data_IF_109164893540
#
_entry.id   IF_109164893540
#
_cell.length_a   1.000
_cell.length_b   1.000
_cell.length_c   1.000
_cell.angle_alpha   90.00
_cell.angle_beta   90.00
_cell.angle_gamma   90.00
#
_symmetry.space_group_name_H-M   'P 1'
#
loop_
_entity.id
_entity.type
_entity.pdbx_description
1 polymer ?
#
# COMPACT_ATOMS: atom_id res chain seq x y z
N UNK A 1 17.42 -18.25 0.94
CA UNK A 1 16.97 -18.08 1.98
C UNK A 1 15.51 -17.26 1.08
N UNK A 2 14.16 -18.02 1.03
CA UNK A 2 13.10 -17.25 0.56
C UNK A 2 12.89 -16.12 1.31
N UNK A 3 12.29 -14.83 0.84
CA UNK A 3 12.20 -13.33 1.98
C UNK A 3 10.65 -13.51 2.69
N UNK A 4 11.30 -13.51 3.83
CA UNK A 4 9.73 -13.86 4.99
C UNK A 4 8.46 -12.68 4.71
N UNK A 5 7.39 -12.58 4.23
CA UNK A 5 6.57 -11.43 3.67
C UNK A 5 5.30 -11.68 4.61
N UNK A 6 4.56 -10.30 5.44
CA UNK A 6 3.93 -10.49 5.74
C UNK A 6 3.05 -8.97 5.54
N UNK A 7 1.65 -8.63 5.29
CA UNK A 7 0.72 -7.79 5.35
C UNK A 7 0.26 -7.57 6.61
N UNK A 8 0.40 -5.82 6.75
CA UNK A 8 0.11 -5.67 8.11
C UNK A 8 -0.73 -4.19 7.79
N UNK A 9 -1.74 -3.75 8.95
CA UNK A 9 -2.42 -2.49 8.42
C UNK A 9 -1.12 -1.32 8.53
N UNK A 10 -1.39 -0.01 8.09
CA UNK A 10 -0.45 0.55 8.23
C UNK A 10 -0.39 1.06 9.45
N UNK A 11 -1.40 1.16 10.66
CA UNK A 11 -1.43 1.83 11.73
C UNK A 11 -0.52 1.02 13.01
N UNK A 12 -0.65 -0.50 12.86
CA UNK A 12 0.47 -1.26 13.28
C UNK A 12 1.95 -1.84 13.38
N UNK A 13 2.24 -0.40 12.27
CA UNK A 13 3.94 -0.16 11.90
C UNK A 13 4.50 0.02 13.35
N UNK A 14 5.78 -0.32 13.52
CA UNK A 14 6.55 0.59 14.10
C UNK A 14 6.71 1.86 14.06
N UNK A 15 7.37 2.46 14.82
CA UNK A 15 8.20 4.45 14.23
C UNK A 15 9.27 4.12 13.21
N UNK A 16 10.00 2.94 13.63
CA UNK A 16 11.07 2.27 12.49
C UNK A 16 10.47 2.17 11.17
N UNK A 17 9.65 1.43 11.18
CA UNK A 17 9.10 0.86 9.75
C UNK A 17 8.13 2.24 9.06
N UNK A 18 7.86 3.09 9.72
CA UNK A 18 6.91 3.76 9.54
C UNK A 18 7.72 4.88 8.86
N UNK A 19 8.95 5.13 9.57
CA UNK A 19 9.79 6.33 8.56
C UNK A 19 10.66 5.79 7.72
N UNK A 20 11.21 4.13 7.45
CA UNK A 20 11.25 2.94 6.34
C UNK A 20 10.86 3.50 5.04
N UNK A 21 9.30 3.26 5.04
CA UNK A 21 8.42 3.20 4.59
C UNK A 21 8.34 4.60 3.34
N UNK A 22 8.54 5.92 4.57
CA UNK A 22 8.83 7.10 3.68
C UNK A 22 9.56 7.36 2.63
N UNK A 23 10.40 6.24 2.73
CA UNK A 23 11.58 5.77 1.69
C UNK A 23 11.40 4.63 0.55
N UNK A 24 10.06 4.60 0.73
CA UNK A 24 9.43 3.83 -0.43
C UNK A 24 9.65 4.38 -1.62
N UNK A 25 10.74 3.40 -2.66
CA UNK A 25 10.59 4.70 -3.91
C UNK A 25 10.44 3.75 -5.17
N UNK A 26 9.55 4.64 -5.90
CA UNK A 26 8.62 3.87 -7.08
C UNK A 26 9.47 4.73 -8.39
N UNK A 27 9.24 4.05 -9.65
CA UNK A 27 10.26 4.81 -10.76
C UNK A 27 8.84 5.82 -11.04
N UNK A 28 9.83 6.68 -11.84
CA UNK A 28 8.78 8.18 -12.49
C UNK A 28 7.68 7.69 -13.35
N UNK A 29 7.78 6.92 -14.41
CA UNK A 29 6.91 6.05 -14.74
C UNK A 29 5.76 5.23 -13.83
N UNK A 30 5.90 4.96 -13.01
CA UNK A 30 4.75 4.46 -12.10
C UNK A 30 4.45 5.49 -11.18
N UNK A 31 4.86 6.63 -11.10
CA UNK A 31 4.13 7.61 -10.10
C UNK A 31 3.37 8.16 -11.11
N UNK A 32 3.12 7.96 -12.03
CA UNK A 32 2.04 8.67 -13.04
C UNK A 32 0.64 7.66 -13.04
N UNK A 33 0.55 6.87 -12.38
CA UNK A 33 -0.73 5.77 -12.14
C UNK A 33 -0.52 5.46 -10.53
N UNK A 34 0.39 5.54 -9.78
CA UNK A 34 -0.10 4.61 -8.35
C UNK A 34 0.22 6.10 -7.03
N UNK A 35 1.08 7.11 -8.09
CA UNK A 35 1.09 8.60 -7.10
C UNK A 35 2.48 7.85 -6.37
N UNK A 36 3.22 8.55 -5.19
CA UNK A 36 4.14 8.53 -4.55
C UNK A 36 3.65 8.36 -3.11
N UNK A 37 4.69 7.91 -1.91
CA UNK A 37 3.98 7.52 -1.08
C UNK A 37 3.63 8.61 -0.10
N UNK A 38 3.97 9.60 -0.54
CA UNK A 38 3.62 10.94 0.50
C UNK A 38 2.11 11.53 -0.07
N UNK A 39 1.98 11.28 -1.14
CA UNK A 39 0.24 11.34 -1.78
C UNK A 39 -0.66 10.14 -1.13
N UNK A 40 0.18 8.85 -1.06
CA UNK A 40 -1.31 7.88 -0.79
C UNK A 40 -1.55 7.80 0.84
N UNK A 41 -0.28 8.30 1.68
CA UNK A 41 -0.33 8.01 2.79
C UNK A 41 -1.19 9.49 3.54
N UNK A 42 -1.07 10.81 2.26
CA UNK A 42 -1.70 11.83 2.66
C UNK A 42 -3.21 11.80 2.27
N UNK A 43 -3.64 11.10 1.53
CA UNK A 43 -4.62 9.95 1.79
C UNK A 43 -5.56 9.61 2.78
N UNK A 44 -4.51 8.73 3.22
CA UNK A 44 -4.39 7.62 5.00
C UNK A 44 -5.20 8.63 5.96
N UNK A 45 -3.54 9.33 5.96
CA UNK A 45 -4.06 10.08 7.16
C UNK A 45 -4.84 11.74 7.63
N UNK A 46 -4.77 12.17 6.84
CA UNK A 46 -5.28 13.74 6.73
C UNK A 46 -6.95 13.83 6.52
N UNK A 47 -7.65 12.57 5.84
CA UNK A 47 -9.08 12.74 6.27
C UNK A 47 -9.29 11.39 6.67
N UNK A 48 -8.96 10.93 7.43
CA UNK A 48 -9.24 9.49 7.92
C UNK A 48 -10.54 8.71 7.62
N UNK A 49 -10.87 7.64 6.92
CA UNK A 49 -12.32 7.22 6.85
C UNK A 49 -11.92 5.74 7.06
N UNK A 50 -13.32 5.12 7.72
CA UNK A 50 -13.19 3.49 8.03
C UNK A 50 -13.63 2.87 6.61
N UNK A 51 -13.72 3.65 5.74
CA UNK A 51 -13.58 2.83 4.28
C UNK A 51 -12.58 2.52 3.83
N UNK A 52 -11.30 3.31 4.24
CA UNK A 52 -9.72 3.45 3.39
C UNK A 52 -9.10 2.36 4.28
N UNK A 53 -8.34 1.53 4.31
CA UNK A 53 -7.01 1.36 4.84
C UNK A 53 -6.30 1.00 3.79
N UNK A 54 -4.91 1.91 4.75
CA UNK A 54 -3.40 1.62 4.37
C UNK A 54 -2.88 0.18 4.58
N UNK A 55 -2.52 -0.72 3.77
CA UNK A 55 -1.81 -1.68 3.98
C UNK A 55 -0.27 -2.12 3.34
N UNK A 56 0.49 -2.43 4.21
CA UNK A 56 1.86 -2.38 4.14
C UNK A 56 2.46 -4.23 4.10
N UNK A 57 3.41 -4.70 2.80
CA UNK A 57 3.99 -6.11 3.31
C UNK A 57 5.50 -5.47 3.46
N UNK A 58 5.37 -5.85 4.75
CA UNK A 58 6.95 -6.41 4.92
C UNK A 58 7.74 -7.33 4.60
N UNK A 59 8.47 -7.22 4.20
CA UNK A 59 9.74 -8.26 3.49
C UNK A 59 10.88 -8.09 4.04
N UNK A 60 11.13 -9.35 5.19
CA UNK A 60 12.36 -9.12 6.44
C UNK A 60 11.92 -8.10 7.26
N UNK A 61 10.54 -7.90 7.59
CA UNK A 61 10.34 -6.80 8.73
C UNK A 61 10.52 -5.47 8.49
N UNK A 62 10.83 -5.10 6.87
CA UNK A 62 11.04 -3.97 6.32
C UNK A 62 9.75 -3.75 5.25
N UNK A 63 9.69 -2.30 4.99
CA UNK A 63 8.24 -2.47 4.26
C UNK A 63 8.83 -2.26 2.88
N UNK A 64 8.18 -3.10 2.17
CA UNK A 64 8.16 -3.28 0.59
C UNK A 64 7.62 -2.98 -0.54
N UNK A 65 6.10 -3.20 0.73
CA UNK A 65 5.30 -2.66 -0.47
C UNK A 65 3.58 -1.84 0.03
N UNK A 66 3.53 -0.58 -0.81
CA UNK A 66 2.11 -0.11 -0.12
C UNK A 66 0.90 -0.07 -0.93
N UNK A 67 -0.23 -0.05 -0.66
CA UNK A 67 -0.92 -0.06 -0.59
C UNK A 67 -2.47 0.91 -0.40
N UNK A 68 -3.99 1.02 -1.11
CA UNK A 68 -5.01 1.56 -0.04
C UNK A 68 -5.55 0.20 -0.35
N UNK A 69 -6.60 -0.05 0.06
CA UNK A 69 -7.93 -0.49 0.04
C UNK A 69 -9.39 0.32 0.63
N UNK A 70 -10.00 0.41 -0.60
CA UNK A 70 -11.11 1.23 -0.44
C UNK A 70 -12.50 0.53 -0.55
N UNK A 71 -13.62 0.56 0.50
CA UNK A 71 -14.44 0.11 0.20
C UNK A 71 -16.31 1.03 0.48
N UNK A 72 -16.77 0.65 0.14
CA UNK A 72 -18.23 0.93 0.76
C UNK A 72 -18.52 2.77 0.23
N UNK A 73 -18.68 3.59 0.78
CA UNK A 73 -18.86 4.63 -0.13
C UNK A 73 -17.54 5.64 -0.73
N UNK A 74 -16.38 4.71 -0.89
CA UNK A 74 -14.99 4.71 -1.14
C UNK A 74 -14.79 4.40 -2.37
N UNK A 75 -16.07 3.31 -3.13
CA UNK A 75 -15.77 2.58 -4.21
C UNK A 75 -16.29 3.59 -5.57
N UNK A 76 -16.07 3.13 -6.52
CA UNK A 76 -16.48 3.67 -8.19
C UNK A 76 -17.79 3.41 -8.11
N UNK A 77 -18.93 3.75 -8.58
CA UNK A 77 -20.13 3.49 -9.16
C UNK A 77 -20.08 2.06 -9.87
N UNK A 78 -19.42 1.53 -10.30
CA UNK A 78 -19.73 -0.07 -11.02
C UNK A 78 -19.00 -0.85 -9.54
N UNK A 79 -18.53 -0.71 -9.12
CA UNK A 79 -18.42 -1.72 -7.92
C UNK A 79 -19.36 -1.88 -6.84
N UNK A 80 -19.72 -3.54 -6.42
CA UNK A 80 -20.59 -3.60 -5.75
C UNK A 80 -20.70 -3.28 -4.29
N UNK A 81 -21.26 -2.03 -3.80
CA UNK A 81 -20.80 -1.70 -2.13
C UNK A 81 -20.91 -2.33 -1.21
N UNK A 82 -21.31 -3.33 -1.27
CA UNK A 82 -21.18 -4.51 0.21
C UNK A 82 -20.08 -5.51 -0.07
N UNK A 83 -19.83 -6.03 -1.25
CA UNK A 83 -19.06 -7.29 -1.36
C UNK A 83 -17.73 -7.18 -1.86
N UNK A 84 -17.65 -5.83 -2.52
CA UNK A 84 -15.86 -5.41 -3.48
C UNK A 84 -15.17 -4.61 -2.14
N UNK A 85 -14.02 -4.42 -2.44
CA UNK A 85 -13.14 -3.46 -2.79
C UNK A 85 -12.60 -3.18 -3.32
N UNK A 86 -11.48 -1.96 -3.84
CA UNK A 86 -11.36 -1.76 -5.06
C UNK A 86 -9.45 -1.42 -4.40
N UNK A 87 -8.49 -1.80 -5.07
CA UNK A 87 -6.93 -1.75 -4.53
C UNK A 87 -6.32 -0.40 -5.46
N UNK A 88 -5.60 0.67 -4.71
CA UNK A 88 -5.03 1.81 -4.79
C UNK A 88 -3.97 1.92 -4.87
N UNK A 89 -3.46 3.05 -5.77
CA UNK A 89 -1.97 3.12 -5.24
C UNK A 89 -1.09 2.38 -4.58
N UNK A 90 -0.98 1.15 -5.86
CA UNK A 90 0.18 0.25 -5.46
C UNK A 90 1.45 0.48 -5.77
N UNK A 91 1.91 0.48 -4.79
CA UNK A 91 3.52 1.10 -4.70
C UNK A 91 4.74 0.35 -4.63
N UNK A 92 5.10 -0.78 -5.10
CA UNK A 92 6.27 -1.70 -4.56
C UNK A 92 7.63 -0.94 -4.71
N UNK A 93 8.26 -1.00 -3.85
CA UNK A 93 9.39 -0.62 -4.03
C UNK A 93 10.58 -1.06 -5.48
N UNK A 94 10.97 -0.25 -5.89
CA UNK A 94 11.86 -0.33 -7.19
C UNK A 94 12.60 -1.51 -7.04
N UNK A 95 13.83 -1.26 -6.30
CA UNK A 95 14.70 -2.08 -5.39
C UNK A 95 14.39 -4.05 -5.12
N UNK A 96 13.04 -3.85 -4.95
CA UNK A 96 12.35 -5.32 -4.98
C UNK A 96 11.20 -5.65 -5.54
N UNK A 97 11.03 -5.21 -7.24
CA UNK A 97 10.30 -5.10 -8.03
C UNK A 97 10.83 -6.38 -8.95
N UNK A 98 10.14 -7.50 -9.89
CA UNK A 98 10.87 -8.70 -9.97
C UNK A 98 10.93 -9.70 -9.26
N UNK A 99 10.82 -9.53 -8.02
CA UNK A 99 10.54 -10.58 -6.90
C UNK A 99 9.04 -11.04 -6.41
N UNK A 100 8.19 -11.00 -7.39
CA UNK A 100 7.15 -11.41 -7.31
C UNK A 100 5.84 -10.93 -6.09
N UNK A 101 6.56 -10.35 -5.93
CA UNK A 101 5.44 -9.46 -4.89
C UNK A 101 4.07 -9.05 -5.14
N UNK A 102 3.65 -8.43 -6.24
CA UNK A 102 2.58 -8.58 -6.54
C UNK A 102 1.49 -9.33 -6.70
N UNK A 103 2.10 -10.91 -6.68
CA UNK A 103 1.73 -12.11 -6.68
C UNK A 103 1.65 -12.93 -5.77
N UNK A 104 2.25 -12.31 -4.65
CA UNK A 104 2.07 -13.32 -3.16
C UNK A 104 0.76 -13.10 -2.64
N UNK A 105 0.73 -14.49 -2.50
CA UNK A 105 -0.99 -15.00 -1.75
C UNK A 105 -0.98 -14.80 -0.37
#
# INVERSE_FOLDING_TARGET
>A
MLMQTRLVDYHDLSASQRQQLGYLEVTQEQTQFSGDIYTALNTLLVNPSPNVCGVVLLGDDKPVVFFLLKRGDCLPHWAQEELAATLHALQIDHREQGKGLGSVP
#
